data_IF_462265296820
#
_entry.id   IF_462265296820
#
_cell.length_a   1.000
_cell.length_b   1.000
_cell.length_c   1.000
_cell.angle_alpha   90.00
_cell.angle_beta   90.00
_cell.angle_gamma   90.00
#
_symmetry.space_group_name_H-M   'P 1'
#
loop_
_entity.id
_entity.type
_entity.pdbx_description
1 polymer ?
#
# COMPACT_ATOMS: atom_id res chain seq x y z
N UNK A 1 16.58 29.22 -6.82
CA UNK A 1 15.25 28.98 -6.12
C UNK A 1 14.42 27.85 -6.94
N UNK A 2 14.80 26.24 -6.31
CA UNK A 2 14.32 25.62 -7.15
C UNK A 2 12.46 25.60 -7.36
N UNK A 3 12.12 25.44 -8.63
CA UNK A 3 10.90 25.32 -8.67
C UNK A 3 9.94 24.40 -8.12
N UNK A 4 9.27 24.55 -6.96
CA UNK A 4 8.45 23.49 -5.98
C UNK A 4 7.14 23.50 -6.64
N UNK A 5 7.36 22.15 -7.39
CA UNK A 5 6.31 21.18 -8.23
C UNK A 5 4.66 21.34 -7.48
N UNK A 6 4.03 21.91 -8.16
CA UNK A 6 2.82 22.37 -7.63
C UNK A 6 2.28 20.60 -7.53
N UNK A 7 1.81 19.83 -6.50
CA UNK A 7 1.61 18.92 -6.45
C UNK A 7 -0.14 18.49 -6.50
N UNK A 8 -0.43 18.36 -7.98
CA UNK A 8 -1.92 19.37 -8.03
C UNK A 8 -3.07 18.01 -8.33
N UNK A 9 -2.60 16.72 -7.76
CA UNK A 9 -3.33 15.72 -7.36
C UNK A 9 -2.85 14.67 -6.80
N UNK A 10 -3.48 14.19 -5.83
CA UNK A 10 -3.37 12.93 -4.74
C UNK A 10 -3.01 11.53 -5.04
N UNK A 11 -1.47 11.50 -4.69
CA UNK A 11 -0.62 10.10 -5.39
C UNK A 11 -1.51 9.06 -5.45
N UNK A 12 -2.84 8.63 -5.36
CA UNK A 12 -3.73 7.91 -5.95
C UNK A 12 -5.01 8.22 -7.14
N UNK A 13 -4.87 9.24 -7.42
CA UNK A 13 -6.13 9.67 -8.09
C UNK A 13 -6.33 8.98 -9.48
N UNK A 14 -4.76 8.60 -10.11
CA UNK A 14 -5.02 7.91 -11.64
C UNK A 14 -3.84 6.72 -11.04
N UNK A 15 -4.41 5.71 -11.42
CA UNK A 15 -3.96 4.26 -11.37
C UNK A 15 -3.08 4.73 -12.58
N UNK A 16 -1.68 4.07 -13.19
CA UNK A 16 -1.12 3.80 -14.43
C UNK A 16 -0.51 2.50 -13.88
N UNK A 17 -0.92 1.40 -15.47
CA UNK A 17 -0.27 0.31 -15.22
C UNK A 17 -0.78 -0.89 -16.19
N UNK A 18 -0.06 -2.17 -16.05
CA UNK A 18 -0.35 -2.70 -17.81
C UNK A 18 -2.02 -3.47 -17.22
N UNK A 19 -3.02 -4.06 -18.23
CA UNK A 19 -3.72 -4.31 -17.87
C UNK A 19 -3.95 -5.46 -16.63
N UNK A 20 -3.14 -6.48 -16.46
CA UNK A 20 -3.03 -6.84 -15.70
C UNK A 20 -2.65 -6.21 -14.10
N UNK A 21 -2.07 -5.38 -13.73
CA UNK A 21 -1.83 -4.38 -12.79
C UNK A 21 -3.77 -3.82 -12.57
N UNK A 22 -4.39 -2.76 -13.47
CA UNK A 22 -5.61 -2.54 -13.76
C UNK A 22 -6.39 -3.40 -12.96
N UNK A 23 -6.26 -4.85 -13.17
CA UNK A 23 -7.05 -6.02 -12.82
C UNK A 23 -7.21 -5.87 -11.18
N UNK A 24 -6.16 -5.17 -10.36
CA UNK A 24 -5.65 -6.16 -9.44
C UNK A 24 -6.80 -5.04 -8.57
N UNK A 25 -7.40 -3.86 -8.91
CA UNK A 25 -8.25 -2.43 -8.34
C UNK A 25 -9.57 -3.21 -8.10
N UNK A 26 -10.16 -4.54 -8.51
CA UNK A 26 -11.53 -4.52 -8.54
C UNK A 26 -11.41 -5.96 -7.43
N UNK A 27 -10.11 -6.78 -7.32
CA UNK A 27 -9.88 -7.64 -6.32
C UNK A 27 -10.22 -7.33 -4.76
N UNK A 28 -10.34 -6.72 -4.13
CA UNK A 28 -10.16 -5.85 -2.59
C UNK A 28 -11.20 -4.73 -2.84
N UNK A 29 -12.43 -5.10 -2.68
CA UNK A 29 -12.77 -3.68 -2.88
C UNK A 29 -13.52 -2.92 -1.69
N UNK A 30 -13.43 -1.69 -1.21
CA UNK A 30 -13.68 -0.76 0.42
C UNK A 30 -14.56 -1.32 1.03
N UNK A 31 -14.29 -1.64 2.29
CA UNK A 31 -15.55 -2.36 3.06
C UNK A 31 -15.12 -4.14 3.09
N UNK A 32 -14.27 -4.48 2.20
CA UNK A 32 -13.61 -5.88 2.63
C UNK A 32 -12.66 -6.21 3.66
N UNK A 33 -12.76 -7.10 4.23
CA UNK A 33 -11.55 -7.71 5.05
C UNK A 33 -10.22 -7.29 4.52
N UNK A 34 -9.11 -6.41 5.28
CA UNK A 34 -8.10 -7.14 4.47
C UNK A 34 -7.54 -8.20 4.30
N UNK A 35 -6.51 -8.28 3.86
CA UNK A 35 -5.98 -9.91 3.51
C UNK A 35 -4.51 -9.79 4.37
N UNK A 36 -5.40 -10.80 5.11
CA UNK A 36 -3.39 -11.52 6.22
C UNK A 36 -2.70 -12.12 5.89
N UNK A 37 -1.78 -11.20 5.73
CA UNK A 37 -0.55 -12.64 5.35
C UNK A 37 0.86 -12.33 6.18
N UNK A 38 1.50 -13.14 5.80
CA UNK A 38 2.79 -13.32 6.63
C UNK A 38 4.08 -12.31 5.85
N UNK A 39 4.18 -11.45 6.78
CA UNK A 39 5.11 -10.72 5.83
C UNK A 39 6.80 -10.44 6.47
N UNK A 40 7.82 -9.90 6.42
CA UNK A 40 9.05 -10.28 7.12
C UNK A 40 9.65 -8.52 7.46
N UNK A 41 10.21 -8.68 8.73
CA UNK A 41 10.47 -7.95 9.20
C UNK A 41 11.41 -6.60 8.83
N UNK A 42 11.93 -6.13 8.21
CA UNK A 42 13.11 -5.49 7.82
C UNK A 42 14.44 -5.57 8.48
N UNK A 43 14.34 -5.22 10.07
CA UNK A 43 14.86 -4.59 10.87
C UNK A 43 15.23 -5.76 11.70
N UNK A 44 14.81 -6.58 11.57
CA UNK A 44 14.78 -8.12 12.75
C UNK A 44 14.84 -9.27 11.56
N UNK A 45 14.29 -9.23 10.19
CA UNK A 45 14.54 -10.47 10.16
C UNK A 45 13.37 -11.54 10.14
N UNK A 46 12.39 -11.55 11.25
CA UNK A 46 11.53 -11.88 12.10
C UNK A 46 10.15 -11.95 11.10
N UNK A 47 9.66 -13.00 10.94
CA UNK A 47 7.58 -13.17 10.43
C UNK A 47 7.53 -12.60 11.33
N UNK A 48 6.24 -11.18 10.72
CA UNK A 48 5.10 -10.91 11.23
C UNK A 48 3.91 -10.95 10.66
N UNK A 49 2.56 -11.62 11.16
CA UNK A 49 1.76 -11.53 10.83
C UNK A 49 0.95 -9.87 10.47
N UNK A 50 0.67 -9.45 8.64
CA UNK A 50 -0.35 -8.62 8.87
C UNK A 50 -1.03 -7.87 9.58
N UNK A 51 -1.82 -8.47 10.66
CA UNK A 51 -3.27 -8.10 11.01
C UNK A 51 -2.51 -7.68 12.63
N UNK A 52 -1.61 -8.18 12.94
CA UNK A 52 -0.81 -7.83 14.03
C UNK A 52 -0.79 -6.02 14.33
N UNK A 53 -0.74 -5.18 13.15
CA UNK A 53 -0.70 -3.95 12.85
C UNK A 53 -1.93 -3.12 13.03
N UNK A 54 -2.95 -3.81 12.18
CA UNK A 54 -4.37 -3.05 12.43
C UNK A 54 -5.28 -3.51 13.48
N UNK A 55 -4.61 -4.27 14.19
CA UNK A 55 -5.82 -5.25 15.52
C UNK A 55 -5.53 -4.22 16.87
N UNK A 56 -4.82 -2.95 16.86
CA UNK A 56 -4.90 -2.24 17.72
C UNK A 56 -5.32 -0.94 17.22
N UNK A 57 -5.98 -0.65 16.32
CA UNK A 57 -6.21 0.78 15.52
C UNK A 57 -6.16 1.10 14.18
N UNK A 58 -6.76 1.73 13.45
CA UNK A 58 -6.80 1.97 11.57
C UNK A 58 -5.20 2.64 11.07
N UNK A 59 -4.76 1.74 10.05
CA UNK A 59 -3.44 1.27 9.52
C UNK A 59 -4.07 2.43 8.44
N UNK A 60 -2.62 3.40 7.92
CA UNK A 60 -2.28 3.65 6.62
C UNK A 60 -1.14 2.92 6.40
N UNK A 61 -1.05 1.88 4.83
CA UNK A 61 0.17 1.36 4.75
C UNK A 61 0.37 2.00 2.96
N UNK A 62 1.38 2.04 3.27
CA UNK A 62 2.18 2.07 1.60
C UNK A 62 3.05 1.37 1.20
N UNK A 63 2.83 0.94 -0.24
CA UNK A 63 3.94 -0.27 -0.47
C UNK A 63 4.57 0.56 -1.55
N UNK A 64 6.14 -0.48 -1.42
CA UNK A 64 6.71 0.48 -2.47
C UNK A 64 8.41 0.00 -2.88
N UNK A 65 8.97 -0.27 -3.53
CA UNK A 65 10.34 -0.79 -3.73
C UNK A 65 11.00 -0.16 -4.29
N UNK A 66 12.97 -0.39 -3.32
CA UNK A 66 13.66 0.40 -4.42
C UNK A 66 13.91 0.23 -5.74
N UNK A 67 13.70 1.32 -6.71
CA UNK A 67 14.23 0.74 -7.91
C UNK A 67 15.41 1.00 -8.26
#
# INVERSE_FOLDING_TARGET
MADRAEIEDYNYSVFVGSEEFMAFRTLLPVGSSAPDFEAKLLETGQPVQFSDYWKKGDVLIEFGSLT
#
